data_IF_729721335019
#
_entry.id   IF_729721335019
#
_cell.length_a   1.000
_cell.length_b   1.000
_cell.length_c   1.000
_cell.angle_alpha   90.00
_cell.angle_beta   90.00
_cell.angle_gamma   90.00
#
_symmetry.space_group_name_H-M   'P 1'
#
loop_
_entity.id
_entity.type
_entity.pdbx_description
1 polymer ?
#
# COMPACT_ATOMS: atom_id res chain seq x y z
N UNK A 1 -56.75 -29.50 1.19
CA UNK A 1 -55.66 -29.34 2.19
C UNK A 1 -54.76 -27.80 1.79
N UNK A 2 -54.68 -27.29 2.47
CA UNK A 2 -54.44 -26.15 2.31
C UNK A 2 -52.40 -25.80 2.68
N UNK A 3 -52.31 -25.54 1.77
CA UNK A 3 -50.20 -24.66 1.35
C UNK A 3 -50.12 -24.64 2.56
N UNK A 4 -48.78 -25.37 3.26
CA UNK A 4 -47.71 -24.74 4.28
C UNK A 4 -47.20 -23.81 3.30
N UNK A 5 -47.34 -22.51 3.29
CA UNK A 5 -46.97 -21.21 2.93
C UNK A 5 -45.92 -20.56 4.15
N UNK A 6 -44.72 -21.48 3.61
CA UNK A 6 -43.61 -20.26 4.19
C UNK A 6 -43.75 -19.32 5.43
N UNK A 7 -43.60 -19.29 6.00
CA UNK A 7 -43.13 -18.55 7.33
C UNK A 7 -41.44 -18.40 7.43
N UNK A 8 -40.51 -17.27 6.32
CA UNK A 8 -39.80 -16.82 6.58
C UNK A 8 -39.46 -15.77 7.52
N UNK A 9 -39.72 -16.09 8.79
CA UNK A 9 -39.44 -14.97 9.90
C UNK A 9 -38.75 -13.48 9.44
N UNK A 10 -39.10 -13.19 8.80
CA UNK A 10 -38.58 -11.49 8.63
C UNK A 10 -37.94 -11.51 10.40
N UNK A 11 -36.81 -10.52 9.91
CA UNK A 11 -36.10 -10.61 11.78
C UNK A 11 -36.58 -9.38 11.99
N UNK A 12 -37.09 -9.94 13.64
CA UNK A 12 -38.07 -8.58 14.01
C UNK A 12 -37.07 -7.24 14.60
N UNK A 13 -38.16 -6.77 14.56
CA UNK A 13 -37.29 -5.00 14.93
C UNK A 13 -36.63 -4.78 15.83
N UNK A 14 -36.51 -5.67 16.88
CA UNK A 14 -35.65 -5.47 18.11
C UNK A 14 -34.70 -6.44 17.82
N UNK A 15 -34.23 -7.49 17.06
CA UNK A 15 -33.06 -7.73 16.32
C UNK A 15 -32.42 -7.08 15.46
N UNK A 16 -32.96 -6.53 14.85
CA UNK A 16 -32.75 -5.70 13.58
C UNK A 16 -31.78 -4.66 14.52
N UNK A 17 -32.40 -3.86 15.14
CA UNK A 17 -32.16 -2.73 15.89
C UNK A 17 -30.62 -3.56 16.92
N UNK A 18 -30.71 -4.06 17.57
CA UNK A 18 -29.52 -4.37 18.30
C UNK A 18 -28.43 -4.95 17.35
N UNK A 19 -28.23 -5.28 15.84
CA UNK A 19 -27.75 -5.52 15.00
C UNK A 19 -27.33 -4.34 14.57
N UNK A 20 -27.87 -3.29 14.34
CA UNK A 20 -27.57 -2.14 13.96
C UNK A 20 -26.75 -1.52 14.67
N UNK A 21 -27.04 -1.39 15.90
CA UNK A 21 -26.44 -0.98 17.27
C UNK A 21 -24.92 -1.76 17.62
N UNK A 22 -24.70 -2.75 17.46
CA UNK A 22 -23.32 -3.38 17.35
C UNK A 22 -22.52 -3.11 16.31
N UNK A 23 -23.05 -3.52 14.79
CA UNK A 23 -22.70 -2.53 13.87
C UNK A 23 -21.93 -1.58 14.01
N UNK A 24 -22.46 -0.94 14.06
CA UNK A 24 -22.29 0.78 14.70
C UNK A 24 -21.22 1.09 15.94
N UNK A 25 -20.96 -0.02 16.57
CA UNK A 25 -20.24 0.18 18.26
C UNK A 25 -18.39 -0.61 17.52
N UNK A 26 -18.73 -1.40 16.90
CA UNK A 26 -17.80 -2.03 15.97
C UNK A 26 -17.20 -0.98 15.62
N UNK A 27 -17.74 -0.25 14.12
CA UNK A 27 -17.07 0.74 13.22
C UNK A 27 -16.66 1.75 13.72
N UNK A 28 -17.43 2.62 14.70
CA UNK A 28 -16.67 3.37 15.72
C UNK A 28 -15.17 3.13 16.99
N UNK A 29 -15.47 1.76 16.73
CA UNK A 29 -13.96 1.25 17.32
C UNK A 29 -12.95 1.28 16.18
N UNK A 30 -13.06 0.61 15.32
CA UNK A 30 -12.41 1.19 14.14
C UNK A 30 -11.68 2.44 13.87
N UNK A 31 -12.97 3.19 13.69
CA UNK A 31 -12.49 4.76 13.71
C UNK A 31 -11.75 5.17 14.35
N UNK A 32 -11.75 5.30 15.60
CA UNK A 32 -11.23 5.84 16.57
C UNK A 32 -9.65 4.90 17.13
N UNK A 33 -9.58 3.68 16.60
CA UNK A 33 -8.17 3.17 16.39
C UNK A 33 -7.25 3.55 15.23
N UNK A 34 -8.04 4.08 13.94
CA UNK A 34 -7.57 4.22 13.02
C UNK A 34 -6.95 5.79 13.29
N UNK A 35 -7.98 6.60 14.07
CA UNK A 35 -7.41 7.98 14.32
C UNK A 35 -6.65 7.87 15.30
N UNK A 36 -6.37 6.90 16.09
CA UNK A 36 -4.74 6.33 17.15
C UNK A 36 -3.47 6.35 15.94
N UNK A 37 -3.96 6.15 14.92
CA UNK A 37 -2.62 5.55 14.38
C UNK A 37 -2.32 3.84 14.80
N UNK A 38 -3.31 3.30 15.00
CA UNK A 38 -3.07 1.65 15.57
C UNK A 38 -3.66 0.66 14.15
N UNK A 39 -4.55 1.14 13.07
CA UNK A 39 -4.72 0.82 11.92
C UNK A 39 -3.99 2.01 10.92
N UNK A 40 -3.91 0.88 9.90
CA UNK A 40 -3.76 1.60 8.31
C UNK A 40 -4.47 1.19 7.36
N UNK A 41 -5.13 2.20 6.55
CA UNK A 41 -6.21 1.82 5.35
C UNK A 41 -5.10 1.02 4.54
N UNK A 42 -5.50 -0.61 4.30
CA UNK A 42 -4.64 -1.36 3.45
C UNK A 42 -4.43 -0.79 2.13
N UNK A 43 -5.31 -0.04 1.46
CA UNK A 43 -5.77 0.37 0.44
C UNK A 43 -4.42 1.20 -0.16
N UNK A 44 -4.36 2.22 1.34
CA UNK A 44 -3.55 3.61 1.08
C UNK A 44 -1.96 2.84 1.12
N UNK A 45 -1.81 1.61 1.79
CA UNK A 45 -0.47 0.98 2.14
C UNK A 45 0.04 0.36 0.50
N UNK A 46 -0.82 0.00 0.32
CA UNK A 46 -1.07 -0.71 -1.11
C UNK A 46 -0.12 0.37 -2.15
N UNK A 47 -1.52 1.33 -2.30
CA UNK A 47 -0.98 2.24 -3.30
C UNK A 47 0.36 3.04 -2.98
N UNK A 48 0.64 3.56 -1.88
CA UNK A 48 1.86 4.39 -1.59
C UNK A 48 2.99 3.43 -1.73
N UNK A 49 3.05 1.77 -1.21
CA UNK A 49 4.50 0.92 -1.79
C UNK A 49 4.17 0.77 -2.87
N UNK A 50 3.23 0.77 -3.81
CA UNK A 50 3.35 0.57 -5.67
C UNK A 50 4.04 1.73 -5.99
N UNK A 51 3.37 2.92 -5.94
CA UNK A 51 4.35 4.31 -6.29
C UNK A 51 5.78 4.08 -5.71
N UNK A 52 6.22 3.82 -4.66
CA UNK A 52 7.45 3.73 -4.41
C UNK A 52 8.69 3.01 -5.12
N UNK A 53 7.92 1.69 -5.26
CA UNK A 53 8.77 0.49 -6.02
C UNK A 53 8.62 0.89 -7.36
N UNK A 54 7.22 1.28 -8.20
CA UNK A 54 7.40 2.25 -9.73
C UNK A 54 8.14 3.35 -10.08
N UNK A 55 8.66 4.18 -8.86
CA UNK A 55 9.61 5.12 -9.10
C UNK A 55 10.63 4.51 -8.82
N UNK A 56 11.27 3.71 -7.99
CA UNK A 56 12.19 3.36 -8.10
C UNK A 56 12.70 2.51 -9.07
N UNK A 57 11.99 1.52 -9.85
CA UNK A 57 12.36 1.04 -11.16
C UNK A 57 12.33 1.49 -11.90
N UNK A 58 11.80 2.80 -12.27
CA UNK A 58 11.81 3.77 -13.38
C UNK A 58 13.74 4.38 -13.14
N UNK A 59 13.78 4.82 -11.79
CA UNK A 59 14.97 5.34 -11.60
C UNK A 59 16.33 4.27 -12.07
N UNK A 60 16.51 2.84 -11.64
CA UNK A 60 17.25 1.68 -11.70
C UNK A 60 17.25 1.53 -13.25
N UNK A 61 16.35 1.68 -14.09
CA UNK A 61 16.22 1.59 -15.52
C UNK A 61 16.31 2.46 -16.23
N UNK A 62 16.63 3.65 -15.89
CA UNK A 62 16.98 5.22 -16.61
C UNK A 62 18.88 4.69 -15.75
N UNK A 63 19.54 4.27 -15.21
CA UNK A 63 20.86 4.38 -14.75
C UNK A 63 21.79 3.84 -16.24
N UNK A 64 21.56 2.91 -16.56
CA UNK A 64 22.73 2.75 -17.82
C UNK A 64 22.46 4.20 -18.83
N UNK A 65 21.56 4.65 -19.00
CA UNK A 65 21.54 5.82 -19.99
C UNK A 65 22.61 6.93 -19.21
N UNK A 66 22.03 7.32 -18.10
CA UNK A 66 23.00 8.19 -17.43
C UNK A 66 24.22 8.21 -16.76
N UNK A 67 24.60 6.79 -16.65
CA UNK A 67 26.47 6.46 -16.60
C UNK A 67 26.75 6.17 -17.68
N UNK A 68 26.48 5.86 -18.52
CA UNK A 68 26.99 5.15 -19.95
C UNK A 68 28.45 5.77 -20.21
N UNK A 69 28.05 7.41 -20.41
CA UNK A 69 29.00 8.40 -20.64
C UNK A 69 30.52 8.12 -19.55
N UNK A 70 30.10 8.27 -18.52
CA UNK A 70 30.72 8.75 -17.16
C UNK A 70 31.64 7.30 -17.34
N UNK A 71 31.17 6.30 -17.04
CA UNK A 71 31.63 4.74 -17.50
C UNK A 71 32.95 4.42 -18.84
N UNK A 72 32.45 4.96 -19.50
CA UNK A 72 33.09 4.75 -20.97
C UNK A 72 34.63 5.44 -20.77
N UNK A 73 35.58 4.48 -21.21
CA UNK A 73 36.84 4.27 -20.91
C UNK A 73 37.39 4.87 -19.65
N UNK A 74 36.82 3.77 -18.70
CA UNK A 74 37.51 4.07 -17.44
C UNK A 74 37.36 2.75 -16.89
N UNK A 75 39.02 2.64 -15.72
CA UNK A 75 39.19 0.97 -15.51
C UNK A 75 37.97 0.38 -14.90
N UNK A 76 37.62 -0.77 -14.66
CA UNK A 76 37.01 -1.78 -14.36
C UNK A 76 36.71 -1.29 -12.63
N UNK A 77 37.79 -0.80 -11.84
CA UNK A 77 37.77 -0.38 -10.28
C UNK A 77 37.08 0.82 -10.36
N UNK A 78 37.28 1.56 -11.37
CA UNK A 78 36.61 3.27 -11.49
C UNK A 78 34.91 2.76 -11.62
N UNK A 79 34.59 1.66 -12.57
CA UNK A 79 33.38 1.86 -13.61
C UNK A 79 32.32 1.04 -11.97
N UNK A 80 33.41 -0.03 -11.11
CA UNK A 80 31.96 -0.29 -10.62
C UNK A 80 32.17 0.65 -9.71
N UNK A 81 33.15 1.59 -9.09
CA UNK A 81 32.64 2.58 -8.08
C UNK A 81 31.61 3.51 -9.03
N UNK A 82 31.93 4.22 -9.52
CA UNK A 82 30.28 4.92 -10.20
C UNK A 82 29.34 4.36 -10.80
N UNK A 83 29.09 3.12 -11.02
CA UNK A 83 27.77 2.57 -10.76
C UNK A 83 27.23 1.88 -9.34
N UNK A 84 28.13 1.71 -8.29
CA UNK A 84 28.14 1.71 -6.88
C UNK A 84 27.14 3.04 -6.41
N UNK A 85 28.00 4.09 -6.62
CA UNK A 85 27.32 5.39 -5.86
C UNK A 85 26.29 5.94 -6.98
N UNK A 86 26.06 5.50 -7.85
CA UNK A 86 24.45 6.21 -8.91
C UNK A 86 23.52 4.67 -8.29
N UNK A 87 23.59 3.37 -7.71
CA UNK A 87 22.44 2.65 -7.61
C UNK A 87 22.45 3.18 -5.83
N UNK A 88 23.53 3.43 -5.15
CA UNK A 88 23.03 4.41 -3.75
C UNK A 88 22.51 5.10 -3.90
N UNK A 89 22.11 6.17 -4.83
CA UNK A 89 21.66 7.11 -5.16
C UNK A 89 20.48 7.34 -5.51
N UNK A 90 19.97 6.10 -6.30
CA UNK A 90 18.78 5.87 -6.93
C UNK A 90 17.51 5.16 -5.67
N UNK A 91 18.33 4.41 -4.79
CA UNK A 91 17.93 3.45 -3.81
C UNK A 91 17.61 4.57 -2.44
N UNK A 92 18.48 5.55 -2.30
CA UNK A 92 18.30 6.81 -1.28
C UNK A 92 16.70 7.77 -1.86
N UNK A 93 16.83 7.74 -2.71
CA UNK A 93 15.65 8.26 -3.41
C UNK A 93 14.39 8.10 -3.06
N UNK A 94 14.05 6.51 -2.49
CA UNK A 94 13.00 5.56 -2.24
C UNK A 94 12.70 6.60 -0.77
N UNK A 95 13.22 6.59 -0.04
CA UNK A 95 12.87 7.78 1.34
C UNK A 95 12.66 9.23 1.35
N UNK A 96 13.15 9.46 -0.25
CA UNK A 96 12.78 10.97 0.12
C UNK A 96 11.35 11.32 -0.74
N UNK A 97 10.87 10.41 -1.14
CA UNK A 97 9.28 10.89 -2.22
C UNK A 97 8.41 10.48 -0.95
N UNK A 98 8.50 10.11 0.25
CA UNK A 98 7.28 9.91 1.32
C UNK A 98 7.08 10.47 2.51
#
# INVERSE_FOLDING_TARGET
MPRAKQQRAAVSKAEADRRKAVALAELRELEVRQRRGELLEASAVEQRWAAGLASLRDRLLALPDRVAATVAGRSEVEARRLLRDALEEALRGIHADG
#
